data_IF_945188093748
#
_entry.id   IF_945188093748
#
_cell.length_a   1.000
_cell.length_b   1.000
_cell.length_c   1.000
_cell.angle_alpha   90.00
_cell.angle_beta   90.00
_cell.angle_gamma   90.00
#
_symmetry.space_group_name_H-M   'P 1'
#
loop_
_entity.id
_entity.type
_entity.pdbx_description
1 polymer ?
#
# COMPACT_ATOMS: atom_id res chain seq x y z
N UNK A 1 -19.12 1.40 0.27
CA UNK A 1 -18.50 2.01 -0.82
C UNK A 1 -17.03 1.48 -1.22
N UNK A 2 -17.00 1.53 -2.52
CA UNK A 2 -15.78 1.08 -3.30
C UNK A 2 -15.20 2.61 -3.60
N UNK A 3 -13.77 3.06 -3.46
CA UNK A 3 -12.98 3.33 -4.04
C UNK A 3 -11.84 3.05 -5.25
N UNK A 4 -11.74 3.51 -6.39
CA UNK A 4 -11.19 2.89 -7.58
C UNK A 4 -9.94 3.61 -7.39
N UNK A 5 -8.53 3.86 -7.92
CA UNK A 5 -7.67 4.97 -8.11
C UNK A 5 -6.60 4.42 -8.47
N UNK A 6 -5.97 4.91 -9.40
CA UNK A 6 -4.83 4.63 -9.93
C UNK A 6 -3.46 5.96 -9.52
N UNK A 7 -2.37 5.66 -9.01
CA UNK A 7 -1.40 6.48 -8.55
C UNK A 7 -0.18 6.00 -9.07
N UNK A 8 0.29 6.89 -9.84
CA UNK A 8 1.87 6.43 -10.59
C UNK A 8 2.99 7.08 -9.71
N UNK A 9 3.99 7.07 -9.11
CA UNK A 9 5.00 7.20 -8.37
C UNK A 9 6.75 6.80 -8.54
N UNK A 10 7.45 7.83 -9.10
CA UNK A 10 8.27 7.99 -9.46
C UNK A 10 9.29 7.61 -10.62
N UNK A 11 9.66 9.22 -11.34
CA UNK A 11 9.88 9.75 -12.65
C UNK A 11 10.99 8.94 -13.88
N UNK A 12 11.99 7.91 -12.85
CA UNK A 12 12.72 7.03 -13.59
C UNK A 12 12.09 5.36 -13.65
N UNK A 13 11.12 4.98 -12.81
CA UNK A 13 10.30 4.15 -13.18
C UNK A 13 8.90 3.98 -12.99
N UNK A 14 8.13 3.99 -14.27
CA UNK A 14 6.41 4.41 -14.01
C UNK A 14 5.83 2.96 -13.94
N UNK A 15 5.98 2.39 -12.81
CA UNK A 15 4.88 1.64 -12.18
C UNK A 15 3.27 1.98 -12.46
N UNK A 16 2.31 2.23 -12.71
CA UNK A 16 0.95 2.42 -12.32
C UNK A 16 1.02 1.70 -10.88
N UNK A 17 -0.05 2.11 -10.14
CA UNK A 17 -0.65 1.52 -9.01
C UNK A 17 -1.67 1.82 -8.71
N UNK A 18 -2.69 0.75 -9.56
CA UNK A 18 -4.01 1.09 -9.04
C UNK A 18 -4.50 -0.07 -7.85
N UNK A 19 -5.23 0.98 -7.06
CA UNK A 19 -5.72 0.73 -6.03
C UNK A 19 -7.18 0.27 -5.53
N UNK A 20 -7.79 -0.61 -4.86
CA UNK A 20 -9.47 -0.47 -4.55
C UNK A 20 -9.44 -0.32 -2.97
N UNK A 21 -10.29 0.47 -2.25
CA UNK A 21 -10.40 0.88 -1.03
C UNK A 21 -12.03 0.54 -0.81
N UNK A 22 -12.07 -0.08 0.35
CA UNK A 22 -12.97 -0.45 1.15
C UNK A 22 -13.39 -0.24 2.84
N UNK A 23 -14.47 0.28 2.79
CA UNK A 23 -15.29 0.82 4.28
C UNK A 23 -15.83 0.07 4.90
N UNK A 24 -16.19 -0.03 6.12
CA UNK A 24 -17.44 -1.03 6.57
C UNK A 24 -18.79 -0.47 7.21
N UNK A 25 -18.47 1.47 7.00
CA UNK A 25 -19.78 2.13 7.03
C UNK A 25 -19.60 2.87 6.11
N UNK A 26 -20.82 2.83 5.17
CA UNK A 26 -22.09 3.90 4.58
C UNK A 26 -21.62 5.27 4.84
N UNK A 27 -20.96 6.01 4.11
CA UNK A 27 -20.54 7.60 4.06
C UNK A 27 -21.55 8.09 4.61
N UNK A 28 -21.93 9.28 5.23
CA UNK A 28 -22.64 10.16 5.36
C UNK A 28 -22.71 11.35 3.90
N UNK A 29 -21.35 11.53 3.94
CA UNK A 29 -20.87 11.86 2.26
C UNK A 29 -19.76 12.05 1.72
N UNK A 30 -19.60 11.75 0.17
CA UNK A 30 -18.54 11.63 -0.13
C UNK A 30 -18.26 12.93 -1.25
N UNK A 31 -16.98 12.76 -1.99
CA UNK A 31 -16.93 13.82 -3.01
C UNK A 31 -15.18 13.42 -3.57
N UNK A 32 -15.21 14.16 -4.67
CA UNK A 32 -14.27 14.53 -5.07
C UNK A 32 -12.99 15.89 -5.34
N UNK A 33 -11.85 16.16 -5.03
CA UNK A 33 -11.40 17.42 -4.43
C UNK A 33 -9.81 17.26 -5.96
N UNK A 34 -9.72 18.52 -6.49
CA UNK A 34 -8.63 18.90 -7.16
C UNK A 34 -7.93 20.15 -6.70
N UNK A 35 -6.69 19.82 -6.33
CA UNK A 35 -5.55 20.85 -6.04
C UNK A 35 -6.17 22.23 -7.71
N UNK A 36 -6.05 22.98 -7.22
CA UNK A 36 -6.48 23.92 -8.26
C UNK A 36 -4.72 24.77 -8.61
N UNK A 37 -4.11 24.27 -9.55
CA UNK A 37 -2.63 25.22 -9.62
C UNK A 37 -2.98 26.67 -10.23
N UNK A 38 -2.12 27.48 -9.50
CA UNK A 38 -2.31 28.58 -10.08
C UNK A 38 -2.18 29.23 -11.33
N UNK A 39 -3.66 29.36 -12.62
CA UNK A 39 -3.57 30.11 -13.61
C UNK A 39 -1.98 31.15 -13.77
N UNK A 40 -1.70 31.03 -14.71
CA UNK A 40 -0.73 32.43 -14.48
C UNK A 40 -1.69 33.48 -14.74
N UNK A 41 -1.48 34.40 -13.65
CA UNK A 41 -2.05 36.08 -13.03
C UNK A 41 -3.14 35.23 -12.28
N UNK A 42 -3.67 34.23 -11.80
CA UNK A 42 -4.68 34.10 -10.77
C UNK A 42 -4.16 32.73 -9.72
N UNK A 43 -4.53 34.18 -8.55
CA UNK A 43 -3.50 33.44 -6.65
C UNK A 43 -4.36 32.22 -6.67
N UNK A 44 -4.08 30.73 -6.44
CA UNK A 44 -4.63 29.94 -6.06
C UNK A 44 -5.63 29.90 -4.70
N UNK A 45 -6.64 29.68 -4.83
CA UNK A 45 -7.84 29.81 -3.45
C UNK A 45 -7.34 28.81 -2.55
N UNK A 46 -6.34 29.28 -1.60
CA UNK A 46 -6.03 28.31 -0.44
C UNK A 46 -7.00 28.57 0.47
N UNK A 47 -8.01 27.53 1.15
CA UNK A 47 -8.36 27.71 2.34
C UNK A 47 -7.41 27.41 3.89
N UNK A 48 -7.00 28.86 4.17
CA UNK A 48 -6.04 28.23 5.50
C UNK A 48 -6.82 28.51 6.73
N UNK A 49 -8.21 27.99 7.32
CA UNK A 49 -8.80 27.77 8.02
C UNK A 49 -8.61 25.93 7.90
N UNK A 50 -8.90 25.21 6.88
CA UNK A 50 -8.63 24.07 7.01
C UNK A 50 -7.23 23.53 6.51
N UNK A 51 -6.23 24.57 5.83
CA UNK A 51 -4.87 23.62 5.21
C UNK A 51 -5.08 23.36 4.49
N UNK A 52 -6.30 23.59 3.50
CA UNK A 52 -6.26 22.64 1.98
C UNK A 52 -6.99 23.88 0.94
N UNK A 53 -6.75 22.78 -0.26
CA UNK A 53 -7.13 23.61 -1.13
C UNK A 53 -8.58 23.43 -1.27
N UNK A 54 -9.51 24.29 -1.95
CA UNK A 54 -10.83 23.90 -2.53
C UNK A 54 -11.46 23.06 -2.59
N UNK A 55 -12.59 22.62 -2.08
CA UNK A 55 -13.07 21.18 -2.48
C UNK A 55 -14.14 21.07 -3.83
N UNK A 56 -13.79 20.84 -4.61
CA UNK A 56 -15.14 20.45 -5.68
C UNK A 56 -15.92 19.55 -5.51
N UNK A 57 -17.21 19.71 -5.35
CA UNK A 57 -18.10 18.57 -5.07
C UNK A 57 -19.18 18.47 -6.01
N UNK A 58 -18.83 19.28 -6.89
CA UNK A 58 -19.31 18.63 -8.69
C UNK A 58 -18.95 17.12 -9.08
N UNK A 59 -17.97 17.00 -8.89
CA UNK A 59 -17.48 15.65 -9.47
C UNK A 59 -17.71 14.23 -8.70
N UNK A 60 -19.26 14.01 -8.81
CA UNK A 60 -19.85 13.06 -8.03
C UNK A 60 -19.46 11.81 -8.04
N UNK A 61 -19.15 10.92 -9.57
CA UNK A 61 -18.95 9.61 -10.55
C UNK A 61 -17.54 9.52 -10.35
N UNK A 62 -16.80 10.68 -10.96
CA UNK A 62 -15.39 10.28 -11.67
C UNK A 62 -14.67 11.72 -11.70
N UNK A 63 -13.37 11.65 -11.40
CA UNK A 63 -12.56 12.60 -11.18
C UNK A 63 -11.04 11.94 -11.92
N UNK A 64 -10.65 13.03 -13.20
CA UNK A 64 -9.52 12.40 -13.09
C UNK A 64 -8.21 13.54 -13.70
N UNK A 65 -7.25 13.51 -13.78
CA UNK A 65 -6.18 14.81 -13.45
C UNK A 65 -5.23 14.61 -12.56
N UNK A 66 -4.57 15.24 -12.28
CA UNK A 66 -3.21 15.51 -11.65
C UNK A 66 -3.74 16.13 -10.08
N UNK A 67 -3.00 16.06 -9.15
CA UNK A 67 -3.62 16.61 -7.79
C UNK A 67 -4.88 16.74 -7.26
N UNK A 68 -5.53 15.20 -8.03
CA UNK A 68 -6.28 15.01 -7.26
C UNK A 68 -6.73 13.94 -5.98
N UNK A 69 -8.11 13.77 -5.18
CA UNK A 69 -8.22 12.65 -4.56
C UNK A 69 -9.71 12.95 -4.04
N UNK A 70 -10.02 11.75 -3.20
CA UNK A 70 -11.70 11.71 -2.27
C UNK A 70 -11.27 12.07 -1.16
N UNK A 71 -12.48 12.34 -0.77
CA UNK A 71 -13.03 12.12 0.75
C UNK A 71 -14.69 11.65 1.15
N UNK A 72 -14.75 10.99 2.36
CA UNK A 72 -15.65 10.31 3.02
C UNK A 72 -15.49 10.95 3.72
N UNK A 73 -16.81 11.00 4.42
CA UNK A 73 -17.19 11.73 6.02
C UNK A 73 -18.59 10.79 6.42
N UNK A 74 -18.44 10.47 7.86
CA UNK A 74 -18.79 9.56 8.93
C UNK A 74 -19.47 10.46 9.81
N UNK A 75 -21.01 9.83 9.88
CA UNK A 75 -21.41 10.72 11.41
C UNK A 75 -21.08 9.33 12.26
N UNK A 76 -20.01 9.51 13.22
CA UNK A 76 -19.74 8.69 14.12
C UNK A 76 -20.00 8.93 16.02
N UNK A 77 -20.33 7.93 16.22
CA UNK A 77 -20.24 7.96 17.86
C UNK A 77 -19.25 7.95 18.04
N UNK A 78 -18.92 8.50 19.63
CA UNK A 78 -16.95 8.36 20.67
C UNK A 78 -17.29 6.83 20.82
N UNK A 79 -16.07 6.38 20.18
CA UNK A 79 -15.62 5.28 20.55
C UNK A 79 -15.88 4.17 18.98
N UNK A 80 -16.99 4.97 17.79
CA UNK A 80 -17.07 4.22 17.36
C UNK A 80 -15.83 4.06 16.22
N UNK A 81 -15.48 2.85 15.51
CA UNK A 81 -14.68 2.09 14.49
C UNK A 81 -14.85 2.91 13.07
N UNK A 82 -14.27 3.21 12.53
CA UNK A 82 -14.06 2.58 10.76
C UNK A 82 -13.26 2.45 10.35
N UNK A 83 -13.60 1.09 9.61
CA UNK A 83 -12.52 0.21 8.98
C UNK A 83 -12.44 0.55 7.92
N UNK A 84 -11.02 0.78 7.65
CA UNK A 84 -10.65 0.68 5.62
C UNK A 84 -9.63 -0.43 5.13
N UNK A 85 -9.88 -1.22 4.29
CA UNK A 85 -9.78 -2.27 3.91
C UNK A 85 -9.14 -1.52 2.18
N UNK A 86 -7.76 -1.79 1.70
CA UNK A 86 -7.31 -1.26 0.38
C UNK A 86 -6.57 -2.49 0.19
N UNK A 87 -6.85 -2.60 -1.10
CA UNK A 87 -6.09 -3.92 -2.13
C UNK A 87 -4.94 -3.55 -3.49
N UNK A 88 -4.22 -3.16 -3.33
CA UNK A 88 -3.19 -2.66 -4.41
C UNK A 88 -2.88 -3.88 -5.57
N UNK A 89 -2.36 -3.08 -6.89
CA UNK A 89 -2.00 -4.14 -8.13
C UNK A 89 -1.02 -2.68 -8.68
N UNK A 90 -0.08 -3.64 -9.14
CA UNK A 90 1.06 -3.06 -10.39
C UNK A 90 0.35 -3.20 -12.05
N UNK A 91 -0.74 -4.20 -11.61
CA UNK A 91 -1.48 -4.42 -13.68
C UNK A 91 -2.48 -4.24 -13.60
N UNK A 92 -3.56 -3.96 -12.87
CA UNK A 92 -5.02 -3.41 -13.05
C UNK A 92 -5.93 -3.19 -11.59
N UNK A 93 -6.73 -2.24 -11.55
CA UNK A 93 -8.05 -2.23 -11.11
C UNK A 93 -8.47 -3.43 -10.54
N UNK A 94 -8.81 -3.98 -11.29
CA UNK A 94 -9.53 -5.77 -11.49
C UNK A 94 -8.63 -6.68 -10.45
N UNK A 95 -7.37 -6.58 -10.88
CA UNK A 95 -6.35 -7.19 -10.21
C UNK A 95 -6.03 -6.72 -8.56
N UNK A 96 -5.98 -5.16 -8.14
CA UNK A 96 -6.17 -5.00 -6.92
C UNK A 96 -7.69 -5.67 -6.22
N UNK A 97 -8.72 -5.43 -6.78
CA UNK A 97 -9.68 -6.08 -6.49
C UNK A 97 -9.85 -7.23 -5.84
N UNK A 98 -9.33 -8.15 -7.02
CA UNK A 98 -9.11 -9.52 -6.59
C UNK A 98 -7.99 -9.85 -5.49
N UNK A 99 -7.06 -9.07 -5.31
CA UNK A 99 -6.07 -8.80 -4.26
C UNK A 99 -6.77 -8.95 -3.17
N UNK A 100 -7.94 -7.21 -2.86
CA UNK A 100 -8.37 -7.22 -1.79
C UNK A 100 -8.93 -8.61 -0.92
N UNK A 101 -10.08 -8.88 -2.46
CA UNK A 101 -11.16 -9.89 -1.83
C UNK A 101 -10.73 -11.40 -1.45
N UNK A 102 -9.50 -11.65 -2.20
CA UNK A 102 -8.37 -12.96 -1.82
C UNK A 102 -7.76 -12.60 -0.25
N UNK A 103 -7.19 -11.38 0.08
CA UNK A 103 -6.89 -11.82 1.57
C UNK A 103 -7.16 -11.26 2.50
N UNK A 104 -8.28 -10.09 2.26
CA UNK A 104 -9.07 -9.15 3.38
C UNK A 104 -10.58 -9.89 3.30
N UNK A 105 -11.00 -10.38 2.69
CA UNK A 105 -12.39 -10.72 2.34
C UNK A 105 -12.84 -11.26 3.98
N UNK A 106 -13.96 -10.76 4.69
CA UNK A 106 -14.62 -11.84 5.94
C UNK A 106 -13.50 -11.44 7.00
N UNK A 107 -12.70 -10.25 7.12
CA UNK A 107 -11.68 -10.57 7.74
C UNK A 107 -11.84 -9.02 8.75
N UNK A 108 -11.65 -8.44 9.98
CA UNK A 108 -11.80 -7.30 10.95
C UNK A 108 -10.30 -7.27 10.99
N UNK A 109 -10.16 -5.69 11.27
CA UNK A 109 -8.84 -5.47 11.49
C UNK A 109 -7.69 -6.53 12.62
N UNK A 110 -8.55 -6.56 13.71
CA UNK A 110 -8.21 -7.80 14.54
C UNK A 110 -7.67 -9.17 14.12
N UNK A 111 -8.37 -9.70 12.80
CA UNK A 111 -7.65 -10.99 12.38
C UNK A 111 -6.72 -10.34 11.38
N UNK A 112 -6.68 -9.37 10.89
CA UNK A 112 -5.72 -9.03 9.87
C UNK A 112 -4.40 -8.46 10.26
N UNK A 113 -4.32 -7.68 11.64
CA UNK A 113 -3.06 -8.01 12.67
C UNK A 113 -2.82 -9.09 13.31
N UNK A 114 -3.63 -9.78 13.85
CA UNK A 114 -2.93 -11.17 14.34
C UNK A 114 -2.52 -12.33 13.58
N UNK A 115 -2.85 -12.24 11.58
CA UNK A 115 -2.11 -13.26 10.87
C UNK A 115 -0.65 -12.45 10.62
N UNK A 116 -0.90 -11.03 10.03
CA UNK A 116 0.37 -10.44 10.15
C UNK A 116 1.29 -10.68 11.01
N UNK A 117 1.22 -10.41 12.67
CA UNK A 117 1.96 -11.18 13.73
C UNK A 117 2.40 -12.33 13.54
N UNK A 118 1.58 -12.97 13.53
CA UNK A 118 1.83 -14.85 13.15
C UNK A 118 2.88 -14.78 12.34
N UNK A 119 2.99 -14.05 10.74
CA UNK A 119 3.83 -14.54 9.91
C UNK A 119 5.04 -13.64 10.26
N UNK A 120 4.84 -12.61 10.73
CA UNK A 120 6.52 -11.92 10.95
C UNK A 120 7.17 -13.47 12.29
N UNK A 121 6.27 -13.51 12.79
CA UNK A 121 7.02 -14.13 14.08
C UNK A 121 7.67 -15.68 13.44
N UNK A 122 6.84 -16.29 12.58
CA UNK A 122 7.19 -17.28 11.76
C UNK A 122 8.66 -17.21 11.24
N UNK A 123 8.58 -15.96 10.66
CA UNK A 123 10.14 -15.65 9.60
C UNK A 123 11.18 -15.50 10.37
N UNK A 124 10.86 -14.38 11.94
CA UNK A 124 11.59 -14.25 12.47
C UNK A 124 12.51 -15.37 13.75
N UNK A 125 11.41 -15.96 13.72
CA UNK A 125 12.13 -17.37 14.45
C UNK A 125 12.70 -18.72 13.74
N UNK A 126 12.51 -17.87 12.54
CA UNK A 126 14.28 -18.81 12.07
C UNK A 126 15.35 -18.86 12.42
N UNK A 127 15.59 -18.19 13.39
CA UNK A 127 16.82 -17.72 13.76
C UNK A 127 16.33 -17.54 15.36
N UNK A 128 16.37 -18.74 16.10
CA UNK A 128 16.80 -18.15 17.84
C UNK A 128 18.08 -18.31 18.54
N UNK A 129 18.10 -16.89 18.75
CA UNK A 129 18.90 -16.44 20.20
C UNK A 129 18.75 -16.62 21.39
N UNK A 130 19.56 -17.19 22.08
CA UNK A 130 19.74 -17.10 23.60
C UNK A 130 20.62 -16.66 24.07
N UNK A 131 20.76 -16.29 25.25
CA UNK A 131 21.71 -15.47 26.40
C UNK A 131 21.96 -13.48 25.53
N UNK A 132 22.39 -12.82 26.26
CA UNK A 132 22.41 -11.35 25.96
C UNK A 132 21.68 -11.15 27.07
N UNK A 133 21.57 -9.12 26.83
CA UNK A 133 21.02 -8.96 27.45
C UNK A 133 19.08 -8.28 26.66
N UNK A 134 17.89 -8.25 26.88
CA UNK A 134 16.65 -8.07 26.21
C UNK A 134 17.30 -6.51 25.10
N UNK A 135 17.88 -5.79 25.01
CA UNK A 135 18.37 -4.81 24.48
C UNK A 135 18.92 -5.55 23.39
N UNK A 136 19.98 -6.31 23.97
CA UNK A 136 20.57 -6.93 22.22
C UNK A 136 19.47 -7.96 21.59
N UNK A 137 18.89 -8.91 22.47
CA UNK A 137 18.09 -9.49 21.53
C UNK A 137 17.01 -8.52 20.33
N UNK A 138 16.63 -7.48 21.22
CA UNK A 138 16.04 -6.61 20.38
C UNK A 138 16.80 -6.21 19.15
N UNK A 139 18.17 -5.78 19.48
CA UNK A 139 18.75 -5.25 18.07
C UNK A 139 19.09 -6.76 16.77
N UNK A 140 18.90 -7.49 17.41
CA UNK A 140 19.07 -8.70 16.78
C UNK A 140 18.53 -8.92 15.78
N UNK A 141 16.98 -8.80 16.77
CA UNK A 141 15.54 -8.83 15.67
C UNK A 141 15.10 -8.37 15.47
N UNK A 142 15.30 -6.39 15.41
CA UNK A 142 15.06 -5.32 14.10
C UNK A 142 15.91 -5.58 13.46
N UNK A 143 17.65 -5.59 13.61
CA UNK A 143 18.39 -6.48 11.85
C UNK A 143 17.66 -7.34 11.46
N UNK A 144 17.35 -8.40 11.98
CA UNK A 144 16.75 -9.69 11.06
C UNK A 144 15.46 -9.08 10.27
N UNK A 145 14.25 -8.41 11.30
CA UNK A 145 13.26 -7.67 10.56
C UNK A 145 13.85 -6.77 9.09
N UNK A 146 14.74 -6.21 9.31
CA UNK A 146 15.27 -5.32 8.18
C UNK A 146 15.63 -5.89 6.93
N UNK A 147 16.13 -6.77 7.18
CA UNK A 147 16.98 -7.45 6.00
C UNK A 147 15.43 -8.53 5.25
N UNK A 148 14.45 -8.85 5.70
CA UNK A 148 13.11 -9.63 5.14
C UNK A 148 11.94 -8.58 5.13
N UNK A 149 12.23 -7.07 4.77
CA UNK A 149 11.32 -6.19 4.59
C UNK A 149 11.82 -6.12 2.69
N UNK A 150 12.92 -6.46 2.45
CA UNK A 150 12.75 -6.11 0.90
C UNK A 150 13.43 -7.61 0.32
N UNK A 151 13.25 -8.44 -0.46
CA UNK A 151 12.50 -7.64 -1.86
C UNK A 151 10.93 -8.09 -1.72
N UNK A 152 10.32 -7.24 -2.18
CA UNK A 152 8.61 -7.53 -1.85
C UNK A 152 8.13 -8.37 -3.25
N UNK A 153 7.02 -9.24 -3.20
CA UNK A 153 6.16 -9.79 -3.55
C UNK A 153 5.67 -8.99 -4.89
N UNK A 154 6.33 -9.01 -6.04
CA UNK A 154 5.94 -7.75 -6.96
C UNK A 154 4.34 -8.48 -7.67
N UNK A 155 3.93 -9.92 -8.10
CA UNK A 155 2.96 -10.30 -8.75
C UNK A 155 1.64 -9.94 -7.98
N UNK A 156 0.38 -10.43 -8.22
CA UNK A 156 -0.71 -10.43 -7.81
C UNK A 156 -1.14 -11.63 -7.51
N UNK A 157 -2.09 -12.04 -6.89
CA UNK A 157 -2.87 -13.07 -6.39
C UNK A 157 -2.82 -14.37 -7.49
N UNK A 158 -3.25 -13.65 -8.90
CA UNK A 158 -3.38 -14.75 -9.46
C UNK A 158 -2.16 -15.09 -10.61
N UNK A 159 -0.99 -14.47 -9.85
CA UNK A 159 0.37 -14.61 -10.41
C UNK A 159 0.78 -13.78 -11.79
N UNK A 160 0.53 -12.70 -11.98
CA UNK A 160 0.43 -11.68 -12.82
C UNK A 160 1.39 -10.13 -12.27
N UNK A 161 1.97 -9.94 -12.98
CA UNK A 161 3.02 -8.91 -12.68
C UNK A 161 3.50 -7.91 -14.24
N UNK A 162 3.96 -6.35 -13.94
CA UNK A 162 4.23 -5.98 -14.85
C UNK A 162 5.72 -6.61 -15.08
N UNK A 163 5.63 -6.59 -16.71
CA UNK A 163 7.65 -6.82 -16.84
C UNK A 163 8.33 -5.10 -16.82
N UNK A 164 9.20 -5.43 -16.74
CA UNK A 164 10.42 -4.61 -16.05
C UNK A 164 10.96 -4.00 -17.54
N UNK A 165 10.75 -4.16 -18.65
CA UNK A 165 11.40 -3.86 -19.58
C UNK A 165 10.57 -3.28 -20.86
N UNK A 166 9.27 -3.21 -20.49
CA UNK A 166 7.87 -3.32 -21.15
C UNK A 166 6.78 -3.40 -20.52
N UNK A 167 5.32 -2.91 -21.55
CA UNK A 167 4.10 -2.83 -21.13
C UNK A 167 3.48 -3.91 -20.99
N UNK A 168 3.89 -4.98 -20.79
CA UNK A 168 3.75 -6.48 -21.21
C UNK A 168 3.34 -6.34 -19.83
N UNK A 169 2.40 -7.82 -19.53
CA UNK A 169 2.17 -8.47 -17.90
C UNK A 169 2.50 -9.59 -18.46
N UNK A 170 2.92 -10.24 -17.45
CA UNK A 170 3.45 -12.01 -17.32
C UNK A 170 2.85 -12.50 -16.35
N UNK A 171 2.76 -13.48 -16.44
CA UNK A 171 2.00 -14.80 -15.46
C UNK A 171 3.50 -15.69 -14.92
N UNK A 172 3.50 -15.77 -13.56
CA UNK A 172 4.07 -16.77 -12.96
C UNK A 172 3.68 -17.82 -12.26
N UNK A 173 3.92 -19.16 -11.93
CA UNK A 173 3.75 -20.08 -11.61
C UNK A 173 4.06 -20.05 -9.65
N UNK A 174 4.91 -19.53 -9.32
CA UNK A 174 5.99 -19.08 -8.16
C UNK A 174 5.94 -17.52 -7.73
N UNK A 175 6.71 -17.51 -6.74
CA UNK A 175 6.56 -16.20 -5.97
C UNK A 175 7.45 -15.15 -7.18
N UNK A 176 7.12 -14.48 -7.41
CA UNK A 176 8.23 -13.01 -8.29
C UNK A 176 7.94 -12.29 -7.48
N UNK A 177 9.63 -11.59 -6.93
CA UNK A 177 10.43 -10.93 -5.91
C UNK A 177 10.81 -9.61 -6.95
N UNK A 178 10.18 -8.39 -6.65
CA UNK A 178 11.60 -7.00 -7.16
C UNK A 178 12.69 -7.12 -6.70
N UNK A 179 13.26 -6.47 -7.59
CA UNK A 179 14.96 -6.64 -7.44
C UNK A 179 15.40 -5.94 -6.39
N UNK A 180 16.81 -6.45 -6.36
CA UNK A 180 17.59 -5.55 -5.23
C UNK A 180 18.57 -4.60 -5.93
N UNK A 181 18.87 -3.77 -5.03
CA UNK A 181 20.01 -2.62 -5.41
C UNK A 181 21.25 -3.89 -4.97
N UNK A 182 21.92 -3.73 -5.57
CA UNK A 182 23.23 -4.59 -5.62
C UNK A 182 24.14 -3.59 -4.35
N UNK A 183 23.90 -2.37 -4.61
CA UNK A 183 25.16 -1.49 -4.29
C UNK A 183 24.66 -1.71 -2.62
N UNK A 184 23.74 -1.95 -1.89
CA UNK A 184 23.29 -2.21 -0.80
C UNK A 184 23.04 -3.15 -0.15
N UNK A 185 23.42 -4.12 -0.72
CA UNK A 185 23.14 -5.52 -0.31
C UNK A 185 24.57 -6.31 -0.46
N UNK A 186 25.67 -5.81 -0.99
CA UNK A 186 27.09 -6.43 -0.31
C UNK A 186 27.59 -6.97 0.54
N UNK A 187 26.78 -6.38 1.63
CA UNK A 187 27.32 -6.79 3.27
C UNK A 187 26.72 -8.13 3.61
N UNK A 188 26.43 -9.48 2.63
CA UNK A 188 26.20 -10.49 3.06
C UNK A 188 24.61 -10.96 3.15
N UNK A 189 23.15 -10.11 2.72
CA UNK A 189 22.17 -10.29 3.06
C UNK A 189 21.92 -11.39 2.12
N UNK A 190 22.57 -11.67 1.11
CA UNK A 190 22.22 -12.77 -0.01
C UNK A 190 23.03 -14.20 0.71
N UNK A 191 23.64 -14.01 1.65
CA UNK A 191 24.14 -15.40 2.07
C UNK A 191 22.98 -15.34 3.49
N UNK A 192 22.85 -14.67 4.34
CA UNK A 192 21.86 -14.37 5.21
C UNK A 192 20.55 -15.48 4.26
N UNK A 193 20.08 -14.78 3.20
CA UNK A 193 18.74 -15.28 2.76
C UNK A 193 18.90 -16.81 2.64
N UNK A 194 19.95 -17.36 2.01
CA UNK A 194 20.35 -18.69 1.74
C UNK A 194 20.14 -19.98 3.39
N UNK A 195 19.83 -18.94 4.16
CA UNK A 195 20.07 -19.95 5.43
C UNK A 195 18.56 -19.73 6.38
N UNK A 196 17.77 -18.63 5.98
CA UNK A 196 15.99 -18.13 6.37
C UNK A 196 14.84 -18.20 5.14
#
# INVERSE_FOLDING_TARGET
>A
PILLGTFCYNPQAVFPIYFVMRVNKQPAASGYWKKQRPMTGVEAEWDPDNGRYKLYTRYQKELAGDDIGTYLTFDTEEGEQVEVQMGVSFVSMENARLNLDTEQQGKNFGQVLEEARRRWNDDLSRILVEGGTEEQKTVFYTALYHTLIHPNILQDVNGEYPAMESDKILTTQGDRYTVFSLWDTYRNVHQLLTLV
#
